data_IF_281743655776
#
_entry.id   IF_281743655776
#
_cell.length_a   1.000
_cell.length_b   1.000
_cell.length_c   1.000
_cell.angle_alpha   90.00
_cell.angle_beta   90.00
_cell.angle_gamma   90.00
#
_symmetry.space_group_name_H-M   'P 1'
#
loop_
_entity.id
_entity.type
_entity.pdbx_description
1 polymer ?
#
# COMPACT_ATOMS: atom_id res chain seq x y z
N UNK A 1 -8.77 3.88 -22.27
CA UNK A 1 -8.73 5.05 -21.32
C UNK A 1 -9.75 5.22 -21.24
N UNK A 2 -9.50 5.51 -19.29
CA UNK A 2 -10.75 5.56 -18.22
C UNK A 2 -11.26 6.79 -18.18
N UNK A 3 -12.22 7.78 -18.23
CA UNK A 3 -12.30 8.99 -17.85
C UNK A 3 -13.19 9.05 -17.01
N UNK A 4 -12.74 9.88 -15.57
CA UNK A 4 -13.24 9.99 -14.24
C UNK A 4 -14.19 11.14 -14.59
N UNK A 5 -14.23 12.14 -14.83
CA UNK A 5 -15.08 13.16 -14.80
C UNK A 5 -14.21 14.04 -14.03
N UNK A 6 -14.66 15.50 -14.14
CA UNK A 6 -14.26 16.50 -13.13
C UNK A 6 -14.13 16.31 -11.73
N UNK A 7 -14.91 15.47 -10.93
CA UNK A 7 -15.02 15.29 -9.28
C UNK A 7 -15.09 13.78 -9.25
N UNK A 8 -14.21 13.44 -8.09
CA UNK A 8 -13.59 12.44 -8.53
C UNK A 8 -14.04 12.08 -6.62
N UNK A 9 -15.10 10.86 -6.06
CA UNK A 9 -15.08 11.35 -4.70
C UNK A 9 -14.60 9.73 -4.33
N UNK A 10 -13.48 9.44 -3.46
CA UNK A 10 -12.63 8.26 -3.10
C UNK A 10 -13.40 7.71 -1.79
N UNK A 11 -14.05 6.62 -1.58
CA UNK A 11 -14.86 6.47 -0.19
C UNK A 11 -13.96 5.11 0.64
N UNK A 12 -13.29 6.21 1.54
CA UNK A 12 -12.38 4.90 2.29
C UNK A 12 -11.64 5.68 3.87
N UNK A 13 -10.41 4.49 4.48
CA UNK A 13 -10.02 5.11 5.35
C UNK A 13 -8.51 4.52 5.30
N UNK A 14 -8.46 3.71 4.76
CA UNK A 14 -7.28 2.60 4.43
C UNK A 14 -6.35 3.26 3.54
N UNK A 15 -4.96 2.29 3.75
CA UNK A 15 -3.40 2.51 2.43
C UNK A 15 -4.45 2.84 1.18
N UNK A 16 -5.28 1.74 1.07
CA UNK A 16 -5.68 1.76 -0.65
C UNK A 16 -6.84 3.03 -1.20
N UNK A 17 -7.39 3.51 0.02
CA UNK A 17 -7.97 4.33 -0.43
C UNK A 17 -7.18 6.44 -0.45
N UNK A 18 -5.99 6.13 -0.15
CA UNK A 18 -5.08 7.61 -0.43
C UNK A 18 -4.64 7.12 -1.58
N UNK A 19 -4.03 5.88 -2.18
CA UNK A 19 -3.20 5.30 -3.32
C UNK A 19 -4.53 5.63 -4.53
N UNK A 20 -5.64 5.08 -4.39
CA UNK A 20 -6.63 5.39 -5.24
C UNK A 20 -7.09 7.19 -5.62
N UNK A 21 -7.13 7.66 -4.29
CA UNK A 21 -7.51 9.36 -4.15
C UNK A 21 -5.97 9.91 -4.90
N UNK A 22 -4.79 9.88 -5.03
CA UNK A 22 -3.55 10.14 -5.27
C UNK A 22 -3.73 9.83 -7.04
N UNK A 23 -3.63 8.84 -6.94
CA UNK A 23 -3.96 7.93 -8.22
C UNK A 23 -5.01 9.04 -9.39
N UNK A 24 -5.75 9.15 -8.60
CA UNK A 24 -7.36 10.11 -9.26
C UNK A 24 -7.02 11.46 -9.20
N UNK A 25 -6.15 12.38 -8.51
CA UNK A 25 -5.75 13.52 -8.71
C UNK A 25 -4.92 13.45 -9.81
N UNK A 26 -4.19 12.71 -10.20
CA UNK A 26 -3.13 12.67 -11.55
C UNK A 26 -3.75 12.47 -12.67
N UNK A 27 -4.92 11.91 -12.65
CA UNK A 27 -5.92 11.39 -14.07
C UNK A 27 -6.12 12.29 -14.84
N UNK A 28 -6.12 12.85 -15.88
CA UNK A 28 -6.05 13.67 -16.71
C UNK A 28 -7.90 13.83 -16.66
N UNK A 29 -8.00 15.35 -16.61
CA UNK A 29 -9.36 15.87 -16.31
C UNK A 29 -9.74 15.99 -14.87
N UNK A 30 -9.23 15.28 -14.62
CA UNK A 30 -10.01 15.76 -13.24
C UNK A 30 -9.66 16.77 -12.27
N UNK A 31 -10.54 17.55 -11.60
CA UNK A 31 -10.41 19.29 -11.30
C UNK A 31 -10.26 18.83 -9.59
N UNK A 32 -11.07 17.71 -8.81
CA UNK A 32 -11.59 17.78 -7.60
C UNK A 32 -11.49 16.44 -7.22
N UNK A 33 -10.70 15.87 -5.92
CA UNK A 33 -10.77 14.56 -5.29
C UNK A 33 -11.16 14.60 -4.26
N UNK A 34 -12.00 13.86 -3.66
CA UNK A 34 -12.49 14.10 -2.04
C UNK A 34 -12.61 13.16 -1.82
N UNK A 35 -12.08 12.77 -0.48
CA UNK A 35 -11.88 11.43 0.23
C UNK A 35 -12.87 11.32 1.38
N UNK A 36 -13.73 10.63 1.14
CA UNK A 36 -14.72 10.44 2.27
C UNK A 36 -14.52 9.58 2.97
N UNK A 37 -14.74 9.76 4.52
CA UNK A 37 -14.42 9.06 5.62
C UNK A 37 -15.37 8.98 6.56
N UNK A 38 -15.88 8.11 7.32
CA UNK A 38 -17.06 7.96 8.03
C UNK A 38 -16.50 8.01 9.89
N UNK A 39 -15.24 8.20 10.13
CA UNK A 39 -14.60 8.47 11.17
C UNK A 39 -14.09 10.03 10.84
N UNK A 40 -13.37 10.23 11.80
CA UNK A 40 -12.26 11.67 11.83
C UNK A 40 -10.66 10.52 11.32
N UNK A 41 -9.88 11.34 11.39
CA UNK A 41 -8.22 11.45 10.74
C UNK A 41 -7.91 10.44 11.87
N UNK A 42 -8.21 10.28 13.23
CA UNK A 42 -7.91 10.04 14.17
C UNK A 42 -7.95 8.10 14.59
N UNK A 43 -9.00 7.90 13.82
CA UNK A 43 -9.40 6.54 13.84
C UNK A 43 -9.21 6.13 12.35
N UNK A 44 -8.24 6.33 11.67
CA UNK A 44 -8.00 5.87 10.27
C UNK A 44 -7.28 4.52 10.53
N UNK A 45 -7.52 3.97 9.78
CA UNK A 45 -6.43 2.36 9.75
C UNK A 45 -5.54 3.10 8.58
N UNK A 46 -4.95 3.87 7.72
CA UNK A 46 -3.84 4.50 7.04
C UNK A 46 -3.18 5.11 7.67
N UNK A 47 -2.01 4.87 7.17
CA UNK A 47 -0.75 5.84 7.95
C UNK A 47 -0.76 6.98 7.63
N UNK A 48 -0.42 7.90 8.70
CA UNK A 48 -0.78 9.05 9.12
C UNK A 48 -0.01 9.73 7.96
N UNK A 49 1.46 9.85 7.66
CA UNK A 49 1.74 10.32 6.42
C UNK A 49 1.37 9.72 4.94
N UNK A 50 0.95 8.80 4.73
CA UNK A 50 -0.24 9.01 3.83
C UNK A 50 -1.72 9.62 3.28
N UNK A 51 -1.64 9.96 4.37
CA UNK A 51 -2.90 10.98 4.56
C UNK A 51 -2.76 12.58 4.05
N UNK A 52 -1.29 12.82 4.86
CA UNK A 52 -0.60 13.87 4.84
C UNK A 52 -0.14 14.00 3.05
N UNK A 53 0.15 13.19 2.61
CA UNK A 53 0.61 13.02 1.19
C UNK A 53 -0.64 13.73 0.62
N UNK A 54 -1.37 12.87 0.68
CA UNK A 54 -2.85 12.75 -0.48
C UNK A 54 -3.46 14.28 0.06
N UNK A 55 -3.09 14.85 1.05
CA UNK A 55 -3.54 16.08 1.21
C UNK A 55 -2.99 16.79 0.74
N UNK A 56 -1.39 17.16 0.62
CA UNK A 56 -0.54 18.00 -0.14
C UNK A 56 -0.25 17.45 -1.42
N UNK A 57 -1.26 16.78 -2.37
CA UNK A 57 -1.51 16.26 -3.66
C UNK A 57 -2.70 16.84 -3.85
N UNK A 58 -3.28 17.64 -3.03
CA UNK A 58 -4.64 18.75 -3.53
C UNK A 58 -6.15 17.75 -3.18
N UNK A 59 -5.87 16.52 -2.44
CA UNK A 59 -7.22 15.53 -2.16
C UNK A 59 -7.45 16.10 -0.85
N UNK A 60 -9.31 16.40 -1.01
CA UNK A 60 -10.37 17.23 0.00
C UNK A 60 -10.23 16.15 0.95
N UNK A 61 -9.93 16.24 2.53
CA UNK A 61 -10.31 14.87 3.17
C UNK A 61 -11.75 15.91 4.14
N UNK A 62 -12.86 14.71 3.62
CA UNK A 62 -14.16 14.47 3.84
C UNK A 62 -14.59 13.78 5.19
N UNK A 63 -14.00 13.90 6.86
CA UNK A 63 -13.90 13.24 7.84
C UNK A 63 -15.56 13.73 8.18
N UNK A 64 -16.27 12.26 8.55
CA UNK A 64 -17.50 12.42 9.26
C UNK A 64 -18.59 12.21 8.27
N UNK A 65 -17.98 11.41 7.73
CA UNK A 65 -19.52 11.58 6.16
C UNK A 65 -19.24 9.84 6.15
N UNK A 66 -20.72 9.30 5.86
CA UNK A 66 -21.12 8.28 5.74
C UNK A 66 -22.01 8.33 4.06
N UNK A 67 -21.75 7.38 3.01
CA UNK A 67 -22.30 7.74 1.86
C UNK A 67 -23.51 7.04 1.68
N UNK A 68 -24.84 7.35 1.09
CA UNK A 68 -25.98 7.10 1.61
C UNK A 68 -26.61 6.67 -0.11
N UNK A 69 -26.30 7.46 -0.97
CA UNK A 69 -26.71 7.37 -2.49
C UNK A 69 -26.18 8.56 -3.09
N UNK A 70 -25.79 7.76 -4.71
CA UNK A 70 -25.38 8.39 -6.09
C UNK A 70 -26.57 8.65 -6.56
N UNK A 71 -27.03 9.85 -6.84
CA UNK A 71 -27.74 10.12 -7.85
C UNK A 71 -27.18 11.12 -8.99
N UNK A 72 -27.45 11.76 -10.07
CA UNK A 72 -26.80 12.35 -11.10
C UNK A 72 -25.85 13.40 -10.98
N UNK A 73 -25.05 12.40 -10.58
CA UNK A 73 -23.64 13.14 -10.28
C UNK A 73 -22.98 13.94 -9.08
N UNK A 74 -23.98 13.34 -8.33
CA UNK A 74 -23.94 14.11 -6.75
C UNK A 74 -24.16 13.10 -5.78
N UNK A 75 -23.17 12.46 -4.58
CA UNK A 75 -23.03 11.35 -4.03
C UNK A 75 -23.87 12.30 -2.65
N UNK A 76 -25.10 12.11 -1.92
CA UNK A 76 -25.29 12.07 -1.16
C UNK A 76 -25.24 11.19 0.23
N UNK A 77 -24.30 12.00 1.00
CA UNK A 77 -23.78 11.59 2.30
C UNK A 77 -24.60 12.33 3.71
N UNK A 78 -24.30 11.03 4.84
CA UNK A 78 -25.05 11.51 6.38
C UNK A 78 -23.56 11.88 7.14
N UNK A 79 -24.24 13.23 8.15
CA UNK A 79 -22.70 13.56 8.80
C UNK A 79 -23.05 12.70 9.62
N UNK A 80 -21.69 12.16 10.29
CA UNK A 80 -21.44 11.39 11.33
C UNK A 80 -21.30 11.96 12.45
N UNK A 81 -21.36 11.61 13.80
CA UNK A 81 -20.97 12.19 15.06
C UNK A 81 -20.32 10.50 15.58
N UNK A 82 -19.16 10.75 16.59
CA UNK A 82 -18.56 9.62 17.26
C UNK A 82 -19.46 9.35 18.62
N UNK A 83 -19.82 8.67 18.74
CA UNK A 83 -20.07 7.56 19.87
C UNK A 83 -19.36 7.58 21.29
N UNK A 84 -19.51 6.83 22.28
CA UNK A 84 -19.01 6.45 22.92
C UNK A 84 -17.76 5.17 22.42
N UNK A 85 -16.39 5.23 23.27
CA UNK A 85 -15.21 4.48 23.11
C UNK A 85 -16.02 2.80 23.30
N UNK A 86 -15.11 1.99 22.49
CA UNK A 86 -15.99 0.28 22.89
C UNK A 86 -14.15 -0.08 23.75
N UNK A 87 -14.55 -1.24 24.06
CA UNK A 87 -13.47 -1.75 24.83
C UNK A 87 -12.29 -1.90 24.30
N UNK A 88 -11.91 -1.46 23.41
CA UNK A 88 -10.58 -0.90 22.59
C UNK A 88 -10.18 0.63 22.34
N UNK A 89 -11.07 1.39 23.11
CA UNK A 89 -11.20 2.56 22.81
C UNK A 89 -11.59 3.69 21.39
N UNK A 90 -11.96 2.62 20.62
CA UNK A 90 -12.52 2.97 19.42
C UNK A 90 -13.53 3.72 19.42
N UNK A 91 -13.84 4.62 18.82
CA UNK A 91 -15.16 5.66 19.17
C UNK A 91 -16.07 4.54 17.92
N UNK A 92 -17.42 4.61 17.83
CA UNK A 92 -18.01 3.73 16.36
C UNK A 92 -18.73 5.60 15.48
N UNK A 93 -19.29 5.59 14.48
CA UNK A 93 -19.46 6.70 13.88
C UNK A 93 -20.87 5.96 14.50
N UNK A 94 -21.81 7.17 14.63
CA UNK A 94 -23.31 7.75 15.06
C UNK A 94 -24.02 7.84 13.85
N UNK A 95 -25.43 7.75 13.39
CA UNK A 95 -26.19 8.98 11.99
C UNK A 95 -26.50 10.04 13.38
N UNK A 96 -26.38 11.05 12.44
CA UNK A 96 -26.64 12.59 12.98
C UNK A 96 -28.21 12.42 12.35
N UNK A 97 -28.57 12.43 11.38
CA UNK A 97 -29.70 12.32 10.55
C UNK A 97 -29.27 13.50 9.42
N UNK A 98 -28.52 14.29 9.52
CA UNK A 98 -28.07 15.06 8.85
C UNK A 98 -27.55 15.11 7.05
N UNK A 99 -27.92 15.60 6.18
CA UNK A 99 -27.22 15.05 5.01
C UNK A 99 -26.28 16.20 4.42
N UNK A 100 -25.17 15.75 3.51
CA UNK A 100 -24.44 16.82 2.82
C UNK A 100 -24.23 15.93 1.02
N UNK A 101 -24.27 16.94 0.47
CA UNK A 101 -24.35 16.51 -0.84
C UNK A 101 -23.04 16.88 -1.07
N UNK A 102 -22.85 16.01 -2.18
CA UNK A 102 -20.97 16.20 -2.22
C UNK A 102 -20.92 16.13 -4.11
N UNK A 103 -20.48 17.04 -4.90
CA UNK A 103 -20.20 16.42 -6.67
C UNK A 103 -19.72 15.11 -6.78
N UNK A 104 -19.90 14.20 -7.64
CA UNK A 104 -19.24 13.19 -8.04
C UNK A 104 -19.73 12.62 -9.36
N UNK A 105 -18.82 12.76 -10.09
CA UNK A 105 -18.87 12.32 -11.42
C UNK A 105 -18.30 10.79 -11.65
N UNK A 106 -17.22 10.31 -10.56
CA UNK A 106 -16.83 8.90 -10.53
C UNK A 106 -17.23 8.76 -8.45
N UNK A 107 -17.23 7.91 -8.25
CA UNK A 107 -16.80 7.18 -7.11
C UNK A 107 -16.19 6.03 -7.02
N UNK A 108 -15.36 6.12 -6.36
CA UNK A 108 -14.35 4.91 -5.93
C UNK A 108 -14.57 4.28 -4.70
N UNK A 109 -15.35 2.63 -4.57
CA UNK A 109 -15.02 2.34 -3.14
C UNK A 109 -13.89 1.46 -2.66
N UNK A 110 -13.13 1.90 -1.83
CA UNK A 110 -11.73 1.54 -1.28
C UNK A 110 -11.95 0.77 0.48
N UNK A 111 -13.65 0.31 0.36
CA UNK A 111 -13.77 0.26 2.00
C UNK A 111 -13.49 -1.47 2.31
N UNK A 112 -12.88 -2.06 1.70
CA UNK A 112 -11.91 -3.55 1.35
C UNK A 112 -12.89 -4.20 1.39
N UNK A 113 -11.75 -5.59 0.82
CA UNK A 113 -12.52 -7.05 0.17
C UNK A 113 -12.70 -8.04 1.81
N UNK A 114 -13.73 -8.84 1.04
CA UNK A 114 -13.59 -10.31 1.82
C UNK A 114 -13.47 -11.14 1.15
N UNK A 115 -13.05 -12.23 1.81
CA UNK A 115 -12.67 -13.52 1.10
C UNK A 115 -14.32 -14.10 0.84
N UNK A 116 -14.47 -14.85 -0.26
CA UNK A 116 -16.01 -15.73 -0.76
C UNK A 116 -15.63 -17.15 0.14
N UNK A 117 -16.25 -17.14 0.78
CA UNK A 117 -16.08 -18.06 2.11
C UNK A 117 -16.76 -19.49 1.74
N UNK A 118 -17.93 -19.06 1.29
CA UNK A 118 -18.59 -20.05 0.36
C UNK A 118 -17.64 -21.14 -0.70
N UNK A 119 -16.48 -20.71 -1.22
CA UNK A 119 -15.82 -21.46 -1.86
C UNK A 119 -15.33 -22.35 -0.64
N UNK A 120 -14.24 -21.95 0.33
CA UNK A 120 -14.02 -22.08 1.63
C UNK A 120 -14.50 -23.64 2.22
N UNK A 121 -16.31 -23.26 2.08
CA UNK A 121 -16.58 -24.15 2.48
C UNK A 121 -17.17 -25.57 2.12
N UNK A 122 -17.10 -25.06 0.30
CA UNK A 122 -17.52 -26.08 -0.54
C UNK A 122 -15.97 -27.12 -0.32
N UNK A 123 -14.71 -26.39 -0.38
CA UNK A 123 -13.53 -26.96 -0.45
C UNK A 123 -13.41 -28.21 0.97
N UNK A 124 -14.43 -27.54 1.95
CA UNK A 124 -13.87 -28.31 3.52
C UNK A 124 -12.90 -27.51 4.51
N UNK A 125 -12.55 -26.78 3.89
CA UNK A 125 -11.88 -25.17 4.81
C UNK A 125 -12.99 -25.08 6.17
N UNK A 126 -11.86 -25.30 7.13
CA UNK A 126 -12.68 -24.57 8.49
C UNK A 126 -12.68 -22.95 8.47
N UNK A 127 -13.45 -22.35 9.13
CA UNK A 127 -13.79 -20.58 9.01
C UNK A 127 -13.73 -20.30 10.22
N UNK A 128 -13.16 -19.58 11.02
CA UNK A 128 -13.49 -18.55 12.26
C UNK A 128 -14.41 -18.17 11.99
N UNK A 129 -14.71 -17.39 13.56
CA UNK A 129 -16.13 -16.55 13.49
C UNK A 129 -16.21 -15.31 12.85
N UNK A 130 -15.23 -14.88 12.21
CA UNK A 130 -14.92 -13.96 11.32
C UNK A 130 -15.41 -14.02 9.78
N UNK A 131 -14.92 -15.63 9.46
CA UNK A 131 -15.19 -16.20 8.15
C UNK A 131 -14.07 -16.31 7.92
N UNK A 132 -12.89 -16.26 8.10
CA UNK A 132 -11.72 -16.59 7.88
C UNK A 132 -10.73 -17.62 8.21
N UNK A 133 -9.98 -18.54 7.16
CA UNK A 133 -10.03 -19.70 7.20
C UNK A 133 -8.90 -20.21 7.81
N UNK A 134 -8.79 -21.22 8.97
CA UNK A 134 -8.47 -21.95 9.63
C UNK A 134 -7.32 -22.70 9.31
N UNK A 135 -6.04 -22.49 9.62
CA UNK A 135 -5.03 -23.05 8.83
C UNK A 135 -3.92 -23.16 10.17
N UNK A 136 -3.28 -24.36 9.85
CA UNK A 136 -2.16 -24.56 10.76
C UNK A 136 -0.65 -23.83 10.24
N UNK A 137 0.59 -24.22 10.88
CA UNK A 137 1.67 -23.53 10.67
C UNK A 137 2.31 -23.44 9.55
N UNK A 138 1.76 -23.94 8.65
CA UNK A 138 2.21 -24.62 7.02
C UNK A 138 1.36 -23.96 5.71
N UNK A 139 0.13 -22.76 6.64
CA UNK A 139 -0.98 -22.45 6.12
C UNK A 139 -2.01 -23.23 5.03
N UNK A 140 -2.06 -24.45 5.93
CA UNK A 140 -2.57 -25.64 4.96
C UNK A 140 -4.23 -25.85 6.45
N UNK A 141 -5.25 -26.16 5.04
CA UNK A 141 -6.57 -26.34 6.03
C UNK A 141 -7.19 -27.76 4.74
N UNK A 142 -7.53 -28.76 5.74
CA UNK A 142 -8.12 -29.98 4.55
C UNK A 142 -7.33 -29.79 3.38
N UNK A 143 -5.87 -30.17 3.39
CA UNK A 143 -5.12 -30.46 2.44
C UNK A 143 -5.38 -29.51 1.18
N UNK A 144 -5.64 -28.23 2.11
CA UNK A 144 -5.58 -26.79 0.77
C UNK A 144 -4.74 -26.34 1.30
N UNK A 145 -3.54 -25.08 1.43
CA UNK A 145 -3.33 -24.45 1.09
C UNK A 145 -3.95 -22.45 0.95
N UNK A 146 -3.99 -22.82 2.16
CA UNK A 146 -5.19 -20.50 1.69
C UNK A 146 -3.92 -20.11 2.32
N UNK A 147 -3.38 -18.63 1.63
CA UNK A 147 -2.38 -18.18 2.02
C UNK A 147 -2.81 -16.47 1.53
N UNK A 148 -2.30 -15.03 2.39
CA UNK A 148 -2.17 -13.97 2.05
C UNK A 148 -3.83 -13.66 2.81
N UNK A 149 -4.21 -12.45 1.90
CA UNK A 149 -5.56 -11.67 2.11
C UNK A 149 -6.32 -12.70 2.65
N UNK A 150 -6.57 -14.15 1.81
CA UNK A 150 -7.48 -15.04 1.78
C UNK A 150 -7.87 -15.40 3.04
N UNK A 151 -6.08 -15.74 3.71
CA UNK A 151 -6.61 -16.19 5.20
C UNK A 151 -6.38 -15.33 6.41
N UNK A 152 -5.57 -14.33 6.31
CA UNK A 152 -5.44 -13.33 7.08
C UNK A 152 -6.56 -12.12 6.96
N UNK A 153 -7.21 -12.17 5.66
CA UNK A 153 -7.67 -10.88 5.60
C UNK A 153 -6.99 -9.50 5.10
N UNK A 154 -7.09 -8.53 4.61
CA UNK A 154 -6.58 -7.64 3.97
C UNK A 154 -4.99 -7.16 5.43
N UNK A 155 -3.87 -7.33 4.44
CA UNK A 155 -2.31 -7.75 5.34
C UNK A 155 -1.84 -6.74 4.22
N UNK A 156 -0.37 -7.31 4.76
CA UNK A 156 0.82 -6.46 3.75
C UNK A 156 1.43 -7.82 2.83
N UNK A 157 1.81 -7.25 1.63
CA UNK A 157 2.62 -8.08 0.76
C UNK A 157 3.66 -9.16 1.66
N UNK A 158 4.34 -8.39 2.67
CA UNK A 158 5.57 -9.43 2.98
C UNK A 158 5.01 -10.63 4.11
N UNK A 159 3.83 -10.03 4.35
CA UNK A 159 3.19 -11.32 4.96
C UNK A 159 2.17 -12.47 4.08
N UNK A 160 2.09 -12.14 2.87
CA UNK A 160 1.59 -13.21 2.13
C UNK A 160 3.04 -13.71 1.23
N UNK A 161 3.83 -12.95 1.21
CA UNK A 161 5.00 -14.00 0.61
C UNK A 161 5.82 -14.72 2.25
N UNK A 162 5.91 -14.26 3.43
CA UNK A 162 5.91 -15.56 4.20
C UNK A 162 5.00 -16.67 4.19
N UNK A 163 3.75 -16.63 4.26
CA UNK A 163 3.06 -17.28 4.00
C UNK A 163 2.88 -18.41 2.78
N UNK A 164 3.60 -17.68 1.77
CA UNK A 164 3.66 -18.89 0.37
C UNK A 164 5.35 -19.36 0.70
N UNK A 165 6.03 -19.08 1.78
CA UNK A 165 7.43 -19.18 2.04
C UNK A 165 7.13 -20.31 2.70
N UNK A 166 6.12 -20.24 3.74
CA UNK A 166 5.46 -21.48 4.86
C UNK A 166 5.18 -22.48 3.59
N UNK A 167 4.03 -22.50 3.06
CA UNK A 167 3.39 -23.51 2.25
C UNK A 167 4.45 -24.27 1.48
N UNK A 168 5.24 -23.45 0.88
CA UNK A 168 6.40 -24.11 -0.09
C UNK A 168 7.25 -24.92 0.28
N UNK A 169 7.76 -24.51 1.85
CA UNK A 169 8.64 -25.64 2.24
C UNK A 169 7.84 -26.82 2.82
N UNK A 170 6.35 -26.75 3.63
CA UNK A 170 5.75 -28.00 3.63
C UNK A 170 5.59 -28.88 2.10
N UNK A 171 5.36 -28.58 1.22
CA UNK A 171 4.64 -29.25 -0.29
C UNK A 171 6.48 -29.34 -0.60
N UNK A 172 7.35 -28.96 -0.59
CA UNK A 172 8.95 -29.07 -0.83
C UNK A 172 9.03 -30.48 0.26
N UNK A 173 8.59 -30.57 1.67
CA UNK A 173 9.43 -31.56 2.58
C UNK A 173 10.76 -30.65 2.95
N UNK A 174 10.85 -29.50 2.71
CA UNK A 174 12.26 -29.02 3.25
C UNK A 174 12.63 -28.29 4.81
N UNK A 175 13.31 -28.13 5.33
CA UNK A 175 13.66 -28.19 6.36
C UNK A 175 13.66 -26.45 6.85
N UNK A 176 13.07 -26.33 7.58
CA UNK A 176 13.11 -24.75 7.98
C UNK A 176 14.66 -23.97 8.05
N UNK A 177 14.41 -23.30 6.94
CA UNK A 177 15.57 -22.59 6.53
C UNK A 177 15.81 -21.68 7.65
N UNK A 178 17.53 -21.91 8.17
CA UNK A 178 17.80 -21.16 9.73
C UNK A 178 17.54 -19.81 9.00
N UNK A 179 17.14 -18.60 9.49
CA UNK A 179 17.27 -17.41 9.21
C UNK A 179 18.89 -17.02 9.59
N UNK A 180 19.20 -17.29 8.16
CA UNK A 180 21.12 -16.40 8.01
C UNK A 180 20.68 -15.11 8.03
N UNK A 181 20.51 -14.31 9.23
CA UNK A 181 20.49 -12.95 9.58
C UNK A 181 21.58 -12.37 8.50
N UNK A 182 21.57 -11.77 7.61
CA UNK A 182 22.52 -11.17 6.85
C UNK A 182 23.24 -9.97 7.21
N UNK A 183 23.41 -10.59 9.27
CA UNK A 183 24.00 -8.78 9.62
C UNK A 183 24.86 -8.04 9.56
N UNK A 184 24.63 -7.49 8.24
CA UNK A 184 25.20 -6.40 7.75
C UNK A 184 25.38 -5.46 9.36
N UNK A 185 26.62 -5.35 9.54
CA UNK A 185 27.18 -4.60 10.61
C UNK A 185 26.41 -2.91 10.66
N UNK A 186 25.50 -2.75 11.49
CA UNK A 186 24.74 -1.21 11.74
C UNK A 186 25.55 -0.50 11.04
N UNK A 187 26.95 -0.26 11.86
CA UNK A 187 28.13 0.64 11.99
C UNK A 187 28.79 0.91 10.71
N UNK A 188 28.82 -0.16 10.19
CA UNK A 188 29.15 -0.20 8.29
C UNK A 188 28.65 0.88 7.74
N UNK A 189 27.11 0.11 7.23
CA UNK A 189 26.05 0.99 6.76
C UNK A 189 26.15 1.87 7.05
N UNK A 190 25.77 3.02 8.49
CA UNK A 190 26.03 4.07 8.90
C UNK A 190 26.94 4.65 8.66
N UNK A 191 28.02 4.30 8.58
CA UNK A 191 29.41 5.45 7.91
C UNK A 191 29.59 5.97 6.51
N UNK A 192 29.26 4.34 5.29
CA UNK A 192 29.12 4.53 4.46
C UNK A 192 27.61 5.61 3.90
N UNK A 193 26.91 5.73 4.66
CA UNK A 193 25.63 6.46 4.53
C UNK A 193 25.43 7.49 4.82
N UNK A 194 26.55 7.96 5.49
CA UNK A 194 26.67 9.87 6.25
C UNK A 194 28.39 10.12 5.25
N UNK A 195 28.70 9.50 4.68
CA UNK A 195 29.87 9.74 3.43
C UNK A 195 29.91 9.67 2.25
N UNK A 196 27.71 9.88 1.78
CA UNK A 196 27.23 9.70 0.23
C UNK A 196 26.61 10.88 0.40
N UNK A 197 26.46 11.99 1.11
CA UNK A 197 25.37 13.06 1.32
C UNK A 197 26.14 14.09 0.81
N UNK A 198 25.97 14.59 -0.65
CA UNK A 198 26.69 15.70 -1.12
C UNK A 198 28.04 15.50 -1.56
N UNK A 199 27.33 14.18 -2.62
CA UNK A 199 29.05 13.76 -3.79
C UNK A 199 29.16 15.42 -4.77
N UNK A 200 29.84 15.87 -4.91
CA UNK A 200 29.94 17.17 -5.67
C UNK A 200 30.75 16.68 -7.18
N UNK A 201 31.12 15.21 -7.29
CA UNK A 201 31.63 14.66 -8.34
C UNK A 201 31.09 13.56 -9.12
N UNK A 202 31.51 13.35 -10.17
CA UNK A 202 31.21 11.75 -10.69
C UNK A 202 31.63 10.63 -9.89
N UNK A 203 32.83 11.14 -9.78
CA UNK A 203 33.68 9.83 -8.77
C UNK A 203 32.74 9.31 -7.99
N UNK A 204 32.54 10.63 -6.78
CA UNK A 204 31.65 10.63 -5.55
C UNK A 204 30.53 9.97 -5.79
N UNK A 205 29.76 10.56 -6.92
CA UNK A 205 28.59 9.23 -6.71
C UNK A 205 28.42 8.08 -7.30
N UNK A 206 29.74 7.82 -8.10
CA UNK A 206 30.32 6.06 -8.50
C UNK A 206 30.54 5.45 -7.15
N UNK A 207 30.98 6.17 -6.05
CA UNK A 207 31.62 5.67 -4.86
C UNK A 207 30.16 5.54 -3.96
N UNK A 208 28.59 6.19 -4.15
CA UNK A 208 27.79 5.45 -3.53
C UNK A 208 27.37 4.14 -3.59
N UNK A 209 27.77 3.29 -4.78
CA UNK A 209 28.27 1.98 -4.80
C UNK A 209 28.06 1.12 -3.58
N UNK A 210 27.40 0.45 -2.85
CA UNK A 210 27.76 0.06 -1.44
C UNK A 210 28.86 -1.42 -1.29
N UNK A 211 29.37 -1.19 -2.78
CA UNK A 211 30.74 -2.25 -3.36
C UNK A 211 30.08 -3.80 -2.94
N UNK A 212 28.77 -4.04 -3.06
CA UNK A 212 27.99 -5.26 -3.94
C UNK A 212 28.66 -5.12 -5.43
N UNK A 213 29.18 -6.05 -6.04
CA UNK A 213 29.27 -6.28 -7.48
C UNK A 213 28.52 -6.00 -8.39
N UNK A 214 26.96 -6.12 -8.00
CA UNK A 214 25.78 -6.00 -8.50
C UNK A 214 25.18 -4.51 -8.37
N UNK A 215 24.69 -3.75 -9.27
CA UNK A 215 23.76 -2.67 -8.71
C UNK A 215 22.94 -3.36 -7.93
N UNK A 216 22.92 -2.49 -6.58
CA UNK A 216 21.29 -2.14 -6.38
C UNK A 216 19.96 -1.87 -6.50
N UNK A 217 19.41 -2.92 -7.16
CA UNK A 217 17.90 -3.09 -7.00
C UNK A 217 16.85 -2.71 -6.17
N UNK A 218 17.24 -2.12 -5.47
CA UNK A 218 15.70 -1.94 -4.08
C UNK A 218 15.10 -1.23 -4.18
N UNK A 219 14.92 -0.45 -5.18
CA UNK A 219 14.20 0.55 -5.55
C UNK A 219 13.16 0.06 -6.65
N UNK A 220 13.16 -0.91 -7.29
CA UNK A 220 12.95 -1.67 -7.92
C UNK A 220 11.94 -3.03 -7.81
N UNK A 221 12.65 -3.27 -6.92
CA UNK A 221 12.23 -5.12 -6.10
C UNK A 221 11.23 -4.65 -4.95
N UNK A 222 11.45 -3.19 -4.59
CA UNK A 222 10.21 -2.54 -3.46
C UNK A 222 8.96 -2.03 -4.13
N UNK A 223 9.36 -1.58 -5.29
CA UNK A 223 8.36 -0.63 -5.75
C UNK A 223 6.73 -1.58 -6.42
N UNK A 224 5.40 -1.26 -5.62
CA UNK A 224 4.47 -2.13 -6.17
C UNK A 224 4.05 -1.60 -7.23
N UNK A 225 3.90 -0.58 -7.86
CA UNK A 225 4.02 -0.55 -9.37
C UNK A 225 4.66 -0.63 -10.25
N UNK A 226 5.45 -1.35 -10.38
CA UNK A 226 7.23 -1.56 -10.79
C UNK A 226 7.52 -0.13 -11.90
N UNK A 227 7.15 1.24 -11.30
CA UNK A 227 7.39 2.45 -11.71
C UNK A 227 8.88 2.59 -11.74
N UNK A 228 9.94 1.92 -11.40
CA UNK A 228 11.57 1.37 -11.61
C UNK A 228 11.43 0.37 -11.93
N UNK A 229 12.23 0.24 -12.98
CA UNK A 229 12.85 -0.51 -14.14
C UNK A 229 14.01 -0.48 -14.18
N UNK A 230 14.75 -2.14 -13.85
CA UNK A 230 16.08 -2.37 -14.05
C UNK A 230 16.42 -2.64 -15.41
N UNK A 231 17.01 -1.82 -16.58
CA UNK A 231 17.17 -2.07 -18.25
C UNK A 231 18.82 -2.11 -18.22
N UNK A 232 18.86 -3.22 -19.48
CA UNK A 232 20.46 -3.57 -19.62
C UNK A 232 20.48 -2.76 -20.69
N UNK A 233 21.91 -1.98 -20.80
CA UNK A 233 22.06 -1.39 -21.81
C UNK A 233 23.30 -1.52 -22.56
N UNK A 234 23.34 -1.58 -23.83
CA UNK A 234 24.60 -2.46 -24.64
C UNK A 234 26.06 -1.61 -23.93
N UNK A 235 27.18 -1.86 -23.41
CA UNK A 235 28.65 -0.83 -23.00
C UNK A 235 28.14 -0.64 -21.76
N UNK A 236 27.49 -1.22 -20.70
CA UNK A 236 27.23 -0.84 -19.29
C UNK A 236 27.41 -2.52 -18.86
N UNK A 237 28.41 -2.43 -18.03
CA UNK A 237 28.57 -3.70 -16.95
C UNK A 237 27.35 -4.07 -16.37
N UNK A 238 26.44 -3.13 -16.31
CA UNK A 238 25.36 -3.29 -15.02
C UNK A 238 24.11 -2.57 -15.54
N UNK A 239 23.16 -2.89 -14.72
CA UNK A 239 21.61 -2.51 -15.84
C UNK A 239 21.23 -1.03 -14.78
N UNK A 240 20.99 0.05 -15.50
CA UNK A 240 20.91 0.90 -15.27
C UNK A 240 19.14 1.21 -14.95
N UNK A 241 18.82 1.51 -13.75
CA UNK A 241 17.78 1.94 -13.33
C UNK A 241 16.59 3.37 -14.22
N UNK A 242 15.77 2.77 -14.52
CA UNK A 242 14.71 3.85 -14.97
C UNK A 242 13.75 4.26 -14.53
N UNK A 243 12.95 5.27 -14.17
CA UNK A 243 11.76 5.53 -13.44
C UNK A 243 10.98 6.14 -14.60
N UNK A 244 9.89 5.30 -14.24
CA UNK A 244 8.47 5.97 -15.16
C UNK A 244 7.47 6.74 -14.26
N UNK A 245 7.11 8.36 -13.98
CA UNK A 245 6.45 9.14 -13.80
C UNK A 245 5.02 8.35 -14.01
N UNK A 246 4.49 7.71 -14.50
CA UNK A 246 3.05 7.60 -14.83
C UNK A 246 2.92 6.42 -14.53
N UNK A 247 3.23 5.64 -13.99
CA UNK A 247 3.31 4.26 -13.07
C UNK A 247 3.37 4.44 -11.80
N UNK A 248 3.99 5.81 -10.79
CA UNK A 248 4.60 6.00 -10.11
C UNK A 248 3.45 6.47 -9.20
N UNK A 249 2.61 6.39 -8.17
CA UNK A 249 2.07 6.84 -7.21
C UNK A 249 2.58 7.59 -6.22
N UNK A 250 3.90 7.77 -6.10
CA UNK A 250 4.52 8.47 -5.13
C UNK A 250 4.52 7.79 -3.56
N UNK A 251 4.62 6.43 -3.48
CA UNK A 251 4.07 5.60 -2.22
C UNK A 251 5.48 5.79 -1.08
N UNK A 252 6.37 6.42 -1.56
CA UNK A 252 7.87 6.31 -0.97
C UNK A 252 8.67 5.31 -0.46
N UNK A 253 8.17 3.59 -1.07
CA UNK A 253 8.87 2.47 -0.72
C UNK A 253 10.19 2.83 -1.05
N UNK A 254 10.58 2.97 -2.29
CA UNK A 254 11.83 3.23 -2.93
C UNK A 254 12.70 3.73 -2.01
N UNK A 255 12.42 5.16 -1.74
CA UNK A 255 12.87 6.00 -0.53
C UNK A 255 13.23 5.17 0.89
N UNK A 256 12.47 4.36 1.73
CA UNK A 256 12.50 3.70 2.80
C UNK A 256 13.56 2.77 2.72
N UNK A 257 13.38 2.06 1.65
CA UNK A 257 14.30 0.89 1.12
C UNK A 257 15.58 1.08 0.61
N UNK A 258 15.93 2.48 0.18
CA UNK A 258 16.65 2.97 -0.04
C UNK A 258 17.84 3.17 0.79
N UNK A 259 19.62 1.80 0.64
CA UNK A 259 20.64 2.47 1.17
C UNK A 259 21.04 3.39 1.77
N UNK A 260 20.69 4.35 0.18
CA UNK A 260 21.24 5.83 0.48
C UNK A 260 20.45 6.72 0.89
N UNK A 261 20.62 8.09 1.47
CA UNK A 261 19.81 9.09 1.57
C UNK A 261 19.31 9.53 0.00
N UNK A 262 18.29 9.04 -0.16
CA UNK A 262 17.71 9.21 -2.05
C UNK A 262 16.52 9.11 -1.86
N UNK A 263 15.50 9.88 -2.98
CA UNK A 263 14.12 9.33 -2.91
C UNK A 263 14.41 9.07 -4.53
N UNK A 264 14.32 7.65 -4.97
CA UNK A 264 14.52 7.24 -6.28
C UNK A 264 12.90 7.36 -7.02
N UNK A 265 12.20 8.00 -6.64
CA UNK A 265 10.63 8.65 -7.53
C UNK A 265 11.29 9.86 -7.98
N UNK A 266 11.50 10.45 -7.71
CA UNK A 266 12.09 12.27 -7.62
C UNK A 266 13.48 12.63 -8.17
N UNK A 267 14.56 11.39 -8.10
CA UNK A 267 16.07 11.63 -8.16
C UNK A 267 16.40 10.96 -9.70
N UNK A 268 15.64 9.95 -10.24
CA UNK A 268 15.91 9.29 -11.49
C UNK A 268 14.83 9.90 -12.06
#
# INVERSE_FOLDING_TARGET
TLSLGKNVVVIGGGNTAMDAARAARRAEGVEHVRLVYRRNRRYMPADAEELELAMADGVEFCELMAPKALNGGVLTCEVMELGAPDASGRRSPQPTGRMQDVPADTVIAAIGEKADTAYFRKCGVALDERGRAVTDGACRSNGLYVLGDARRGPATVVEAIADAAAAARDILGAPEAGRTALRLAPAALKVRRSALKGAGSPSEEAARCLGCETVCENCVDVCPNRANIAVKVPGFEKEQVVHVDKMCNECGNCAVFCPYISAPYKDK
#
